data_IF_635066143173
#
_entry.id   IF_635066143173
#
_cell.length_a   1.000
_cell.length_b   1.000
_cell.length_c   1.000
_cell.angle_alpha   90.00
_cell.angle_beta   90.00
_cell.angle_gamma   90.00
#
_symmetry.space_group_name_H-M   'P 1'
#
loop_
_entity.id
_entity.type
_entity.pdbx_description
1 polymer ?
#
# COMPACT_ATOMS: atom_id res chain seq x y z
N UNK A 1 18.14 21.48 48.71
CA UNK A 1 16.88 22.07 48.70
C UNK A 1 16.48 22.53 47.10
N UNK A 2 16.33 21.99 46.29
CA UNK A 2 16.55 22.49 44.87
C UNK A 2 15.30 22.87 44.84
N UNK A 3 15.69 24.44 44.84
CA UNK A 3 14.63 25.80 44.21
C UNK A 3 14.82 25.67 43.00
N UNK A 4 13.34 25.26 41.87
CA UNK A 4 13.12 25.43 41.14
C UNK A 4 12.10 26.58 40.54
N UNK A 5 12.56 27.82 40.59
CA UNK A 5 11.27 29.13 40.24
C UNK A 5 11.73 29.06 39.60
N UNK A 6 10.89 29.93 38.49
CA UNK A 6 11.66 30.52 37.59
C UNK A 6 12.03 31.70 37.91
N UNK A 7 12.09 32.49 39.04
CA UNK A 7 12.78 33.51 38.99
C UNK A 7 14.19 33.18 39.82
N UNK A 8 15.09 32.10 39.73
CA UNK A 8 16.43 31.75 40.69
C UNK A 8 17.23 31.84 39.57
N UNK A 9 18.29 32.51 39.96
CA UNK A 9 19.95 32.90 39.25
C UNK A 9 19.97 32.50 38.09
N UNK A 10 19.96 30.83 38.26
CA UNK A 10 19.98 29.76 37.21
C UNK A 10 19.67 30.58 35.66
N UNK A 11 18.11 30.98 36.28
CA UNK A 11 17.74 31.62 34.69
C UNK A 11 17.99 32.87 34.15
N UNK A 12 19.00 33.45 35.08
CA UNK A 12 19.66 34.63 34.67
C UNK A 12 20.26 35.06 33.32
N UNK A 13 19.63 35.44 32.28
CA UNK A 13 20.27 35.22 30.62
C UNK A 13 20.09 34.10 29.82
N UNK A 14 19.02 33.23 30.26
CA UNK A 14 18.79 31.96 29.91
C UNK A 14 17.25 32.11 29.26
N UNK A 15 16.53 32.39 30.39
CA UNK A 15 14.45 32.76 30.34
C UNK A 15 14.63 32.91 28.38
N UNK A 16 15.08 33.89 28.31
CA UNK A 16 14.42 34.70 26.65
C UNK A 16 14.75 33.28 25.42
N UNK A 17 16.05 33.32 25.24
CA UNK A 17 16.48 31.77 24.61
C UNK A 17 16.30 30.79 24.92
N UNK A 18 15.78 30.39 26.09
CA UNK A 18 15.30 29.05 26.11
C UNK A 18 13.48 28.96 26.02
N UNK A 19 13.01 30.11 25.97
CA UNK A 19 12.06 30.08 25.50
C UNK A 19 11.10 30.97 24.40
N UNK A 20 12.10 31.19 23.45
CA UNK A 20 12.33 31.67 22.00
C UNK A 20 12.41 29.91 21.57
N UNK A 21 13.78 29.09 21.67
CA UNK A 21 13.92 27.80 21.64
C UNK A 21 12.47 27.07 21.34
N UNK A 22 12.38 27.14 22.47
CA UNK A 22 11.20 26.19 22.68
C UNK A 22 9.96 26.16 21.95
N UNK A 23 8.99 27.48 21.73
CA UNK A 23 8.49 28.03 20.80
C UNK A 23 8.97 27.77 19.37
N UNK A 24 10.01 28.24 19.12
CA UNK A 24 10.26 27.82 17.85
C UNK A 24 10.27 26.50 17.52
N UNK A 25 10.96 25.58 17.92
CA UNK A 25 10.85 23.88 17.89
C UNK A 25 9.13 23.66 18.40
N UNK A 26 8.46 24.13 18.87
CA UNK A 26 7.04 23.80 18.90
C UNK A 26 6.62 23.84 17.81
N UNK A 27 6.24 25.35 17.01
CA UNK A 27 5.76 26.13 15.79
C UNK A 27 6.20 25.06 14.74
N UNK A 28 7.37 24.40 14.77
CA UNK A 28 8.41 24.19 13.68
C UNK A 28 7.36 22.60 13.45
N UNK A 29 7.20 21.89 14.80
CA UNK A 29 6.56 20.78 14.71
C UNK A 29 5.18 20.26 14.50
N UNK A 30 4.49 21.96 14.83
CA UNK A 30 2.82 22.38 14.68
C UNK A 30 2.40 21.90 12.89
N UNK A 31 3.62 22.93 12.78
CA UNK A 31 3.56 23.28 10.65
C UNK A 31 4.10 22.13 10.23
N UNK A 32 5.02 21.20 11.01
CA UNK A 32 5.36 19.76 9.94
C UNK A 32 4.35 18.91 9.93
N UNK A 33 3.54 18.73 10.97
CA UNK A 33 2.16 17.78 11.36
C UNK A 33 1.18 18.43 10.71
N UNK A 34 1.14 19.81 10.43
CA UNK A 34 -0.03 20.27 9.70
C UNK A 34 0.47 20.19 8.18
N UNK A 35 1.61 20.23 7.68
CA UNK A 35 1.58 19.81 6.20
C UNK A 35 1.86 18.45 5.61
N UNK A 36 2.11 17.37 6.84
CA UNK A 36 2.09 15.81 6.36
C UNK A 36 0.63 15.78 6.62
N UNK A 37 0.10 16.25 7.65
CA UNK A 37 -0.94 15.41 7.32
C UNK A 37 -2.55 15.99 6.38
N UNK A 38 -1.66 17.51 5.89
CA UNK A 38 -2.22 17.89 4.74
C UNK A 38 -2.43 17.39 3.53
N UNK A 39 -1.10 16.89 3.18
CA UNK A 39 -0.79 15.83 2.15
C UNK A 39 -1.34 14.79 2.67
N UNK A 40 -1.28 14.21 3.28
CA UNK A 40 -2.08 12.40 3.26
C UNK A 40 -3.75 12.24 3.13
N UNK A 41 -4.47 13.53 3.48
CA UNK A 41 -5.22 14.37 3.37
C UNK A 41 -6.06 14.66 2.00
N UNK A 42 -4.58 15.65 1.45
CA UNK A 42 -5.46 15.71 0.68
C UNK A 42 -5.42 14.73 -0.72
N UNK A 43 -4.38 13.63 -0.72
CA UNK A 43 -4.27 13.02 -1.66
C UNK A 43 -5.32 11.63 -1.33
N UNK A 44 -6.34 11.72 -0.93
CA UNK A 44 -7.56 11.16 -0.82
C UNK A 44 -8.88 11.91 -0.80
N UNK A 45 -8.44 13.55 -0.60
CA UNK A 45 -10.10 14.56 -0.73
C UNK A 45 -10.47 14.02 -1.88
N UNK A 46 -11.91 13.84 -1.48
CA UNK A 46 -13.00 13.70 -3.03
C UNK A 46 -12.45 12.36 -3.76
N UNK A 47 -12.12 11.58 -3.08
CA UNK A 47 -11.68 10.03 -3.91
C UNK A 47 -13.07 9.80 -4.16
N UNK A 48 -14.12 9.91 -2.97
CA UNK A 48 -15.27 9.34 -3.47
C UNK A 48 -16.26 9.77 -4.73
N UNK A 49 -15.82 11.01 -5.50
CA UNK A 49 -16.15 11.59 -6.66
C UNK A 49 -15.18 11.33 -7.78
N UNK A 50 -14.23 10.07 -7.81
CA UNK A 50 -13.47 10.21 -8.72
C UNK A 50 -13.68 8.62 -8.96
N UNK A 51 -14.27 8.19 -8.32
CA UNK A 51 -14.51 6.42 -8.86
C UNK A 51 -14.94 6.05 -10.19
N UNK A 52 -15.46 6.76 -10.88
CA UNK A 52 -15.94 6.57 -12.33
C UNK A 52 -14.39 6.67 -13.19
N UNK A 53 -13.20 7.20 -12.52
CA UNK A 53 -11.65 6.82 -13.09
C UNK A 53 -11.41 5.50 -12.87
N UNK A 54 -12.28 4.53 -12.02
CA UNK A 54 -12.04 3.31 -11.76
C UNK A 54 -12.68 2.16 -13.43
N UNK A 55 -11.84 1.92 -13.75
CA UNK A 55 -12.75 0.74 -15.18
C UNK A 55 -13.38 -0.28 -14.95
N UNK A 56 -14.76 -0.61 -15.25
CA UNK A 56 -15.14 -2.06 -15.23
C UNK A 56 -15.72 -2.63 -16.49
N UNK A 57 -15.07 -3.77 -16.82
CA UNK A 57 -15.15 -4.63 -18.45
C UNK A 57 -17.16 -4.94 -18.17
N UNK A 58 -17.48 -4.64 -19.00
CA UNK A 58 -18.92 -5.20 -19.39
C UNK A 58 -19.11 -5.66 -20.70
N UNK A 59 -19.44 -7.43 -20.27
CA UNK A 59 -19.87 -8.12 -21.42
C UNK A 59 -21.24 -8.54 -21.59
N UNK A 60 -21.77 -8.45 -22.47
CA UNK A 60 -23.37 -9.15 -22.84
C UNK A 60 -23.13 -10.02 -23.58
N UNK A 61 -23.30 -11.38 -22.67
CA UNK A 61 -23.48 -12.51 -23.64
C UNK A 61 -25.11 -12.80 -23.79
N UNK A 62 -25.97 -12.34 -23.38
CA UNK A 62 -27.49 -12.42 -23.65
C UNK A 62 -27.99 -12.21 -24.67
N UNK A 63 -27.75 -10.68 -25.34
CA UNK A 63 -28.27 -10.03 -25.98
C UNK A 63 -29.47 -10.29 -25.76
N UNK A 64 -30.09 -10.22 -24.96
CA UNK A 64 -31.77 -10.54 -24.31
C UNK A 64 -32.10 -9.11 -23.01
N UNK A 65 -33.13 -9.41 -22.59
CA UNK A 65 -34.20 -8.13 -22.04
C UNK A 65 -33.10 -7.88 -20.85
N UNK A 66 -32.42 -8.90 -20.39
CA UNK A 66 -31.02 -9.04 -19.07
C UNK A 66 -30.48 -8.27 -19.49
N UNK A 67 -29.90 -8.09 -20.48
CA UNK A 67 -28.74 -7.20 -21.04
C UNK A 67 -28.85 -5.89 -21.19
N UNK A 68 -30.45 -5.71 -21.68
CA UNK A 68 -31.00 -4.38 -22.23
C UNK A 68 -31.22 -3.87 -20.53
N UNK A 69 -31.98 -4.39 -19.38
CA UNK A 69 -31.93 -4.37 -18.08
C UNK A 69 -30.46 -3.40 -17.39
N UNK A 70 -29.41 -4.46 -18.05
CA UNK A 70 -28.21 -4.13 -17.09
C UNK A 70 -27.58 -2.40 -17.80
N UNK A 71 -28.10 -2.29 -18.58
CA UNK A 71 -27.28 -0.79 -19.66
C UNK A 71 -28.42 -0.15 -19.25
N UNK A 72 -29.56 -0.14 -19.02
CA UNK A 72 -30.31 0.66 -18.61
C UNK A 72 -30.17 1.08 -16.72
N UNK A 73 -29.69 -0.04 -16.45
CA UNK A 73 -29.39 0.53 -14.83
C UNK A 73 -28.32 1.71 -14.41
N UNK A 74 -27.00 0.70 -15.17
CA UNK A 74 -26.24 1.52 -15.19
C UNK A 74 -25.99 3.16 -15.86
N UNK A 75 -27.10 3.21 -16.71
CA UNK A 75 -27.89 4.37 -17.44
C UNK A 75 -27.97 5.60 -16.24
N UNK A 76 -28.45 5.24 -15.48
CA UNK A 76 -29.37 5.44 -14.05
C UNK A 76 -28.17 5.56 -13.05
N UNK A 77 -27.36 4.67 -13.06
CA UNK A 77 -26.32 5.04 -12.07
C UNK A 77 -24.82 5.85 -12.04
N UNK A 78 -24.82 5.88 -13.51
CA UNK A 78 -22.72 6.63 -13.73
C UNK A 78 -23.36 8.18 -12.81
N UNK A 79 -21.68 8.73 -12.91
CA UNK A 79 -21.62 9.54 -12.49
C UNK A 79 -20.06 9.11 -12.27
N UNK A 80 -20.27 10.36 -10.91
CA UNK A 80 -18.54 11.10 -10.27
C UNK A 80 -18.34 9.91 -9.35
N UNK A 81 -19.93 9.01 -8.59
CA UNK A 81 -19.44 7.67 -7.47
C UNK A 81 -19.77 6.55 -8.25
N UNK A 82 -19.55 6.60 -9.38
CA UNK A 82 -19.55 5.12 -9.73
C UNK A 82 -18.64 4.76 -10.44
N UNK A 83 -18.21 3.46 -10.74
CA UNK A 83 -17.31 3.17 -11.53
C UNK A 83 -17.42 3.30 -13.32
N UNK A 84 -16.56 3.41 -13.69
CA UNK A 84 -17.57 3.30 -15.67
C UNK A 84 -17.36 2.01 -16.00
N UNK A 85 -18.09 1.89 -16.09
CA UNK A 85 -18.40 0.56 -17.31
C UNK A 85 -18.26 0.95 -18.64
N UNK A 86 -17.23 0.00 -19.29
CA UNK A 86 -16.68 -0.45 -20.54
C UNK A 86 -17.57 -1.79 -21.19
N UNK A 87 -18.66 -1.17 -22.09
CA UNK A 87 -19.09 -2.34 -22.49
C UNK A 87 -18.65 -2.95 -23.94
N UNK A 88 -18.22 -3.78 -23.99
CA UNK A 88 -17.12 -4.60 -25.02
C UNK A 88 -17.88 -5.66 -25.52
N UNK A 89 -17.28 -5.76 -27.32
CA UNK A 89 -18.32 -6.92 -27.63
C UNK A 89 -17.82 -8.46 -27.29
N UNK A 90 -18.38 -9.14 -27.24
CA UNK A 90 -18.42 -10.77 -26.75
C UNK A 90 -17.22 -11.10 -27.69
N UNK A 91 -17.05 -10.63 -28.88
CA UNK A 91 -16.14 -11.30 -29.98
C UNK A 91 -14.60 -10.71 -29.50
N UNK A 92 -14.67 -9.53 -28.36
CA UNK A 92 -13.11 -9.75 -28.11
C UNK A 92 -13.00 -10.27 -27.02
N UNK A 93 -13.92 -10.60 -26.12
CA UNK A 93 -13.75 -11.59 -24.86
C UNK A 93 -14.64 -12.88 -25.02
N UNK A 94 -14.36 -13.50 -25.99
CA UNK A 94 -15.21 -15.08 -26.54
C UNK A 94 -15.44 -15.60 -25.18
N UNK A 95 -14.52 -15.88 -23.88
CA UNK A 95 -14.57 -16.75 -22.55
C UNK A 95 -14.55 -15.92 -21.65
N UNK A 96 -15.27 -16.04 -20.75
CA UNK A 96 -15.13 -15.82 -19.07
C UNK A 96 -13.79 -15.88 -18.90
N UNK A 97 -12.67 -17.04 -19.15
CA UNK A 97 -11.41 -16.73 -19.14
C UNK A 97 -10.27 -15.87 -19.63
N UNK A 98 -10.84 -15.09 -20.90
CA UNK A 98 -10.71 -13.57 -21.47
C UNK A 98 -10.79 -12.80 -20.48
N UNK A 99 -11.96 -12.58 -19.75
CA UNK A 99 -12.87 -11.34 -19.40
C UNK A 99 -11.76 -11.52 -18.07
N UNK A 100 -11.88 -12.61 -17.43
CA UNK A 100 -11.21 -13.37 -16.05
C UNK A 100 -9.77 -12.42 -16.05
N UNK A 101 -9.21 -12.93 -17.50
CA UNK A 101 -7.41 -12.35 -18.14
C UNK A 101 -7.22 -11.22 -17.85
N UNK A 102 -8.51 -10.36 -18.62
CA UNK A 102 -8.51 -8.67 -18.66
C UNK A 102 -8.27 -8.28 -17.51
N UNK A 103 -9.33 -8.55 -16.37
CA UNK A 103 -9.23 -7.84 -14.88
C UNK A 103 -8.06 -8.33 -14.26
N UNK A 104 -7.11 -10.13 -14.64
CA UNK A 104 -6.00 -10.36 -14.33
C UNK A 104 -4.52 -9.56 -14.42
N UNK A 105 -4.70 -8.96 -15.91
CA UNK A 105 -3.91 -8.13 -16.08
C UNK A 105 -3.40 -6.90 -15.95
N UNK A 106 -4.62 -6.19 -15.30
CA UNK A 106 -5.24 -4.85 -14.09
C UNK A 106 -5.38 -4.00 -15.35
N UNK A 107 -5.82 -3.82 -16.41
CA UNK A 107 -6.35 -2.94 -17.10
C UNK A 107 -8.16 -2.56 -17.10
N UNK A 108 -8.67 -3.23 -16.20
CA UNK A 108 -9.59 -3.49 -15.55
C UNK A 108 -10.03 -3.60 -14.05
N UNK A 109 -10.69 -2.69 -12.57
CA UNK A 109 -10.51 -3.27 -11.37
C UNK A 109 -11.46 -4.64 -11.10
N UNK A 110 -12.47 -4.59 -12.30
CA UNK A 110 -13.78 -5.53 -12.28
C UNK A 110 -13.86 -5.66 -14.01
N UNK A 111 -14.84 -7.16 -13.81
CA UNK A 111 -15.86 -7.09 -14.84
C UNK A 111 -17.10 -7.76 -14.61
N UNK A 112 -18.19 -7.27 -14.88
CA UNK A 112 -19.34 -7.85 -15.35
C UNK A 112 -20.04 -8.28 -16.47
N UNK A 113 -20.66 -9.42 -16.00
CA UNK A 113 -21.06 -10.03 -17.23
C UNK A 113 -22.16 -11.08 -17.68
N UNK A 114 -22.93 -10.61 -18.54
CA UNK A 114 -24.48 -11.23 -18.69
C UNK A 114 -23.93 -12.49 -19.19
N UNK A 115 -24.56 -13.74 -18.39
CA UNK A 115 -24.60 -15.00 -19.10
C UNK A 115 -25.25 -15.58 -20.51
N UNK A 116 -25.00 -16.02 -21.20
CA UNK A 116 -25.63 -16.71 -22.60
C UNK A 116 -26.81 -16.64 -22.38
N UNK A 117 -27.87 -16.79 -23.25
CA UNK A 117 -29.21 -17.02 -22.57
C UNK A 117 -29.84 -16.99 -21.22
N UNK A 118 -29.26 -16.24 -20.78
CA UNK A 118 -29.57 -15.47 -18.93
C UNK A 118 -31.70 -15.42 -19.73
N UNK A 119 -31.72 -14.31 -20.26
CA UNK A 119 -33.30 -14.15 -20.77
C UNK A 119 -34.43 -14.87 -21.61
N UNK A 120 -33.41 -15.66 -22.12
CA UNK A 120 -34.34 -17.32 -22.42
C UNK A 120 -34.65 -18.49 -21.64
N UNK A 121 -33.49 -18.42 -20.63
CA UNK A 121 -33.53 -19.57 -19.39
C UNK A 121 -34.59 -18.83 -18.63
N UNK A 122 -34.43 -17.37 -17.85
CA UNK A 122 -35.60 -16.84 -17.36
C UNK A 122 -36.84 -17.29 -17.74
N UNK A 123 -37.02 -17.17 -19.58
CA UNK A 123 -38.43 -16.67 -20.09
C UNK A 123 -39.03 -17.81 -19.80
N UNK A 124 -38.42 -19.38 -20.14
CA UNK A 124 -38.55 -20.31 -19.90
C UNK A 124 -39.16 -21.07 -18.59
N UNK A 125 -38.31 -20.46 -17.53
CA UNK A 125 -38.44 -20.73 -15.82
C UNK A 125 -39.70 -20.13 -15.90
N UNK A 126 -40.45 -18.47 -16.06
CA UNK A 126 -41.41 -18.52 -16.44
C UNK A 126 -42.90 -19.84 -16.60
N UNK A 127 -42.68 -20.68 -17.26
CA UNK A 127 -43.70 -21.58 -18.12
C UNK A 127 -43.88 -23.21 -17.00
N UNK A 128 -42.88 -22.74 -16.34
CA UNK A 128 -43.04 -23.94 -15.09
C UNK A 128 -42.42 -25.17 -15.78
N UNK A 129 -42.69 -26.21 -14.63
CA UNK A 129 -41.73 -27.92 -14.83
C UNK A 129 -40.63 -27.79 -14.80
N UNK A 130 -40.02 -28.30 -15.48
CA UNK A 130 -38.22 -28.62 -15.31
C UNK A 130 -37.57 -27.54 -15.65
N UNK A 131 -37.59 -26.10 -16.63
CA UNK A 131 -37.05 -25.66 -16.62
C UNK A 131 -37.15 -24.45 -14.98
N UNK A 132 -38.31 -24.40 -14.76
CA UNK A 132 -38.36 -23.44 -13.49
C UNK A 132 -37.87 -24.25 -12.22
N UNK A 133 -37.54 -25.46 -12.48
CA UNK A 133 -36.97 -26.07 -11.18
C UNK A 133 -35.24 -26.39 -11.05
N UNK A 134 -34.94 -26.11 -12.67
CA UNK A 134 -33.48 -25.95 -12.43
C UNK A 134 -33.05 -24.50 -12.92
N UNK A 135 -33.79 -23.59 -12.84
CA UNK A 135 -33.55 -21.86 -12.66
C UNK A 135 -32.62 -21.56 -11.27
N UNK A 136 -31.38 -20.98 -11.55
CA UNK A 136 -30.87 -20.59 -10.57
C UNK A 136 -30.13 -19.22 -10.88
N UNK A 137 -30.78 -17.92 -10.62
CA UNK A 137 -30.86 -16.66 -10.84
C UNK A 137 -29.37 -16.19 -10.58
N UNK A 138 -28.49 -16.97 -9.73
CA UNK A 138 -27.26 -16.57 -9.53
C UNK A 138 -26.52 -16.63 -10.55
N UNK A 139 -26.84 -17.69 -11.79
CA UNK A 139 -26.23 -17.46 -13.27
C UNK A 139 -26.45 -17.09 -14.70
N UNK A 140 -27.61 -15.92 -13.87
CA UNK A 140 -27.39 -14.34 -14.84
C UNK A 140 -26.62 -13.77 -15.02
N UNK A 141 -26.05 -13.25 -13.93
CA UNK A 141 -24.95 -12.34 -14.05
C UNK A 141 -23.83 -12.79 -12.92
N UNK A 142 -22.47 -12.54 -13.31
CA UNK A 142 -21.31 -13.43 -13.16
C UNK A 142 -20.59 -11.48 -12.93
N UNK A 143 -20.21 -11.11 -11.75
CA UNK A 143 -18.57 -10.12 -11.91
C UNK A 143 -17.44 -11.19 -11.12
N UNK A 144 -16.40 -10.73 -11.67
CA UNK A 144 -14.98 -10.88 -11.80
C UNK A 144 -14.23 -9.77 -11.15
N UNK A 145 -13.71 -10.19 -10.04
CA UNK A 145 -12.43 -8.67 -9.36
C UNK A 145 -11.48 -9.61 -8.82
N UNK A 146 -10.20 -8.96 -8.49
CA UNK A 146 -9.19 -9.10 -7.35
C UNK A 146 -8.99 -8.69 -5.62
N UNK A 147 -9.43 -10.03 -4.95
CA UNK A 147 -9.40 -9.40 -4.03
C UNK A 147 -8.21 -8.53 -3.24
N UNK A 148 -7.16 -9.22 -3.80
CA UNK A 148 -5.74 -9.09 -3.01
C UNK A 148 -5.61 -7.74 -3.69
N UNK A 149 -5.67 -6.67 -4.80
CA UNK A 149 -5.92 -5.40 -5.62
C UNK A 149 -6.15 -4.38 -4.29
N UNK A 150 -5.89 -4.11 -3.38
CA UNK A 150 -6.55 -2.53 -2.28
C UNK A 150 -7.49 -3.38 -1.62
N UNK A 151 -7.50 -4.54 -0.65
CA UNK A 151 -8.36 -4.62 -0.41
C UNK A 151 -9.72 -4.05 -0.08
N UNK A 152 -9.57 -2.96 0.37
CA UNK A 152 -10.34 -1.89 1.32
C UNK A 152 -11.35 -1.09 -0.29
N UNK A 153 -10.18 -0.80 -1.22
CA UNK A 153 -10.95 -0.17 -2.46
C UNK A 153 -11.59 -1.43 -3.32
N UNK A 154 -11.48 -2.28 -3.05
CA UNK A 154 -12.21 -3.40 -3.49
C UNK A 154 -13.55 -3.87 -3.25
N UNK A 155 -13.57 -3.62 -1.62
CA UNK A 155 -14.95 -4.03 -0.97
C UNK A 155 -15.72 -2.47 -1.07
N UNK A 156 -15.19 -1.30 -0.64
CA UNK A 156 -16.10 -0.42 -0.78
C UNK A 156 -16.39 0.42 -2.13
N UNK A 157 -15.53 -0.04 -3.15
CA UNK A 157 -15.90 0.78 -4.65
C UNK A 157 -15.87 0.22 -5.48
N UNK A 158 -15.79 -1.31 -5.61
CA UNK A 158 -15.80 -2.17 -6.35
C UNK A 158 -16.98 -3.33 -6.09
N UNK A 159 -17.22 -4.36 -5.14
CA UNK A 159 -17.79 -5.12 -5.01
C UNK A 159 -18.93 -4.59 -4.24
N UNK A 160 -19.55 -3.08 -3.47
CA UNK A 160 -20.51 -2.33 -3.18
C UNK A 160 -21.51 -2.01 -4.44
N UNK A 161 -20.53 -1.14 -5.31
CA UNK A 161 -21.31 -0.79 -6.43
C UNK A 161 -21.60 -2.00 -7.27
N UNK A 162 -20.98 -2.55 -7.63
CA UNK A 162 -21.41 -3.89 -8.71
C UNK A 162 -22.98 -4.80 -7.76
N UNK A 163 -22.83 -4.73 -6.68
CA UNK A 163 -24.21 -5.21 -5.77
C UNK A 163 -24.98 -4.39 -6.12
N UNK A 164 -24.97 -2.85 -5.98
CA UNK A 164 -26.06 -1.99 -6.33
C UNK A 164 -26.16 -1.82 -7.79
N UNK A 165 -25.57 -2.42 -8.64
CA UNK A 165 -25.75 -2.27 -9.82
C UNK A 165 -26.63 -3.92 -10.23
N UNK A 166 -26.11 -4.73 -9.86
CA UNK A 166 -27.11 -5.98 -9.43
C UNK A 166 -28.38 -5.47 -9.12
N UNK A 167 -28.71 -4.91 -7.96
CA UNK A 167 -30.09 -4.35 -7.65
C UNK A 167 -30.84 -3.38 -8.44
N UNK A 168 -30.30 -2.77 -9.27
CA UNK A 168 -31.06 -2.00 -9.91
C UNK A 168 -30.90 -2.72 -11.23
N UNK A 169 -30.27 -3.26 -11.77
CA UNK A 169 -30.75 -4.19 -12.98
C UNK A 169 -31.72 -5.22 -12.87
N UNK A 170 -31.95 -6.18 -11.47
CA UNK A 170 -33.57 -6.87 -11.36
C UNK A 170 -34.71 -5.32 -10.96
N UNK A 171 -34.21 -4.46 -10.49
CA UNK A 171 -35.82 -3.12 -11.03
C UNK A 171 -35.74 -2.73 -12.74
N UNK A 172 -34.88 -2.67 -13.06
CA UNK A 172 -34.84 -2.37 -14.67
C UNK A 172 -35.94 -3.33 -15.11
N UNK A 173 -35.36 -4.32 -15.46
CA UNK A 173 -35.98 -5.52 -15.64
C UNK A 173 -37.46 -4.91 -15.56
N UNK A 174 -37.59 -5.48 -14.13
CA UNK A 174 -39.21 -5.34 -13.78
C UNK A 174 -39.91 -4.60 -14.28
N UNK A 175 -39.29 -3.22 -14.36
CA UNK A 175 -39.52 -1.82 -15.32
C UNK A 175 -40.30 -2.25 -16.96
N UNK A 176 -38.84 -2.86 -17.38
CA UNK A 176 -39.01 -3.11 -18.91
C UNK A 176 -39.96 -4.51 -19.39
N UNK A 177 -40.11 -5.11 -18.30
CA UNK A 177 -40.63 -6.91 -18.76
C UNK A 177 -41.75 -7.21 -18.24
N UNK A 178 -41.19 -6.63 -16.43
CA UNK A 178 -42.33 -7.46 -15.37
C UNK A 178 -43.69 -7.88 -15.80
N UNK A 179 -44.11 -6.56 -16.04
CA UNK A 179 -45.74 -7.16 -16.92
C UNK A 179 -45.79 -8.21 -17.85
N UNK A 180 -44.92 -8.13 -18.55
CA UNK A 180 -45.17 -9.25 -19.68
C UNK A 180 -44.92 -10.47 -19.01
N UNK A 181 -43.83 -10.68 -18.14
CA UNK A 181 -43.27 -11.70 -17.61
C UNK A 181 -44.31 -11.83 -17.04
N UNK A 182 -45.15 -10.99 -16.03
CA UNK A 182 -46.02 -11.78 -14.90
C UNK A 182 -47.78 -11.95 -15.73
N UNK A 183 -47.97 -11.78 -16.83
CA UNK A 183 -49.01 -11.60 -17.51
C UNK A 183 -48.71 -13.42 -18.41
N UNK A 184 -47.25 -14.36 -17.95
CA UNK A 184 -47.26 -15.60 -18.55
C UNK A 184 -47.01 -16.64 -17.90
N UNK A 185 -46.39 -15.96 -16.38
CA UNK A 185 -46.15 -16.77 -14.89
C UNK A 185 -47.04 -17.76 -14.99
N UNK A 186 -46.82 -19.20 -14.81
CA UNK A 186 -47.33 -20.29 -14.48
C UNK A 186 -47.89 -19.85 -13.04
N UNK A 187 -48.45 -19.35 -12.35
CA UNK A 187 -48.98 -19.54 -11.13
C UNK A 187 -49.48 -20.78 -10.53
N UNK A 188 -49.33 -21.72 -10.96
CA UNK A 188 -49.52 -23.12 -10.35
C UNK A 188 -48.06 -23.32 -10.27
N UNK A 189 -46.60 -23.14 -10.28
CA UNK A 189 -45.81 -23.66 -9.71
C UNK A 189 -45.17 -22.89 -9.58
N UNK A 190 -44.46 -23.47 -7.85
CA UNK A 190 -43.92 -22.50 -6.69
C UNK A 190 -42.83 -21.91 -7.37
N UNK A 191 -41.90 -22.64 -8.94
CA UNK A 191 -40.49 -22.30 -8.35
C UNK A 191 -40.59 -20.82 -9.76
N UNK A 192 -41.77 -21.20 -10.86
CA UNK A 192 -42.29 -20.31 -12.04
C UNK A 192 -42.45 -19.09 -11.42
N UNK A 193 -43.23 -18.67 -10.14
CA UNK A 193 -43.28 -17.92 -9.06
C UNK A 193 -42.14 -17.27 -8.45
N UNK A 194 -41.50 -18.00 -7.78
CA UNK A 194 -40.19 -17.40 -7.46
C UNK A 194 -39.01 -17.32 -8.14
N UNK A 195 -38.82 -17.66 -9.85
CA UNK A 195 -38.10 -16.68 -10.55
C UNK A 195 -38.39 -15.99 -11.25
N UNK A 196 -40.10 -15.66 -11.26
CA UNK A 196 -40.36 -13.95 -11.13
C UNK A 196 -40.29 -13.28 -10.30
N UNK A 197 -40.37 -13.86 -8.76
CA UNK A 197 -40.10 -12.55 -7.91
C UNK A 197 -38.56 -12.14 -7.48
N UNK A 198 -37.55 -13.50 -8.11
CA UNK A 198 -36.11 -12.93 -7.52
C UNK A 198 -35.60 -13.35 -9.35
N UNK A 199 -35.93 -12.71 -10.40
CA UNK A 199 -35.20 -13.28 -11.68
C UNK A 199 -33.59 -12.76 -11.67
N UNK A 200 -33.18 -11.92 -11.02
CA UNK A 200 -32.06 -11.61 -11.53
C UNK A 200 -31.32 -11.82 -10.24
N UNK A 201 -29.79 -12.43 -9.94
CA UNK A 201 -29.33 -12.42 -9.27
C UNK A 201 -27.57 -12.74 -9.74
N UNK A 202 -26.80 -12.49 -8.73
CA UNK A 202 -25.53 -12.27 -9.27
C UNK A 202 -24.25 -13.05 -8.67
N UNK A 203 -23.70 -14.36 -9.51
CA UNK A 203 -22.27 -14.64 -8.97
C UNK A 203 -21.20 -14.12 -9.01
N UNK A 204 -19.61 -14.17 -7.90
CA UNK A 204 -19.06 -13.51 -7.80
C UNK A 204 -17.93 -14.37 -8.34
N UNK A 205 -16.31 -13.79 -9.13
CA UNK A 205 -15.37 -14.89 -9.02
C UNK A 205 -14.22 -13.61 -8.76
N UNK A 206 -13.95 -14.43 -7.51
CA UNK A 206 -12.91 -13.67 -6.91
C UNK A 206 -11.64 -14.07 -7.29
N UNK A 207 -10.58 -13.58 -8.21
CA UNK A 207 -9.44 -14.29 -8.31
C UNK A 207 -8.55 -14.56 -7.43
N UNK A 208 -8.28 -14.16 -6.29
CA UNK A 208 -7.45 -14.08 -5.26
C UNK A 208 -8.91 -13.92 -3.86
N UNK A 209 -9.36 -15.05 -3.33
CA UNK A 209 -9.59 -15.15 -2.26
C UNK A 209 -8.94 -14.54 -1.00
N UNK A 210 -8.82 -13.01 -0.63
CA UNK A 210 -8.25 -12.62 0.92
C UNK A 210 -9.55 -11.97 1.88
N UNK A 211 -9.59 -13.26 2.88
CA UNK A 211 -10.75 -13.06 4.07
C UNK A 211 -10.23 -12.27 5.11
N UNK A 212 -8.92 -12.24 5.63
CA UNK A 212 -7.92 -12.24 6.40
C UNK A 212 -8.37 -10.23 6.78
N UNK A 213 -8.95 -10.24 8.26
CA UNK A 213 -8.72 -8.79 8.65
C UNK A 213 -7.58 -8.02 8.69
N UNK A 214 -6.35 -9.18 8.60
CA UNK A 214 -5.08 -8.16 8.34
C UNK A 214 -4.88 -7.24 7.41
N UNK A 215 -5.28 -7.53 6.33
CA UNK A 215 -5.25 -7.13 5.30
C UNK A 215 -5.56 -6.21 4.70
N UNK A 216 -6.45 -5.18 5.46
CA UNK A 216 -6.17 -3.92 6.10
C UNK A 216 -5.04 -3.12 6.29
N UNK A 217 -3.97 -3.64 6.99
CA UNK A 217 -2.92 -2.96 7.40
C UNK A 217 -1.34 -3.72 6.51
N UNK A 218 -1.94 -3.94 5.44
CA UNK A 218 -0.89 -4.42 4.51
C UNK A 218 -0.08 -3.33 3.55
N UNK A 219 -1.28 -2.49 3.07
CA UNK A 219 -0.78 -1.07 2.53
C UNK A 219 -0.41 0.25 3.20
N UNK A 220 -0.81 -0.25 4.30
CA UNK A 220 -0.66 1.29 5.60
C UNK A 220 0.76 0.73 6.56
N UNK A 221 0.04 0.48 7.76
CA UNK A 221 1.07 -0.79 8.83
C UNK A 221 2.19 -1.17 8.58
N UNK A 222 2.20 -2.04 7.37
CA UNK A 222 2.96 -3.09 6.82
C UNK A 222 3.84 -1.97 6.11
N UNK A 223 3.90 -0.72 5.66
CA UNK A 223 4.43 0.06 4.99
C UNK A 223 5.70 0.61 6.01
N UNK A 224 5.26 1.80 6.85
CA UNK A 224 5.42 2.49 7.38
C UNK A 224 6.36 1.78 8.70
N UNK A 225 6.09 0.89 9.44
CA UNK A 225 6.51 0.39 10.46
C UNK A 225 8.66 -0.45 10.00
N UNK A 226 8.43 -0.55 8.85
CA UNK A 226 10.17 -1.09 8.02
C UNK A 226 10.30 0.27 7.91
N UNK A 227 10.80 1.23 7.76
CA UNK A 227 10.55 2.10 7.47
C UNK A 227 11.35 3.48 8.79
N UNK A 228 10.48 2.75 10.08
CA UNK A 228 10.56 3.14 11.32
C UNK A 228 11.46 2.42 12.28
N UNK A 229 11.15 1.15 11.54
CA UNK A 229 12.11 0.56 12.18
C UNK A 229 13.56 0.38 11.90
N UNK A 230 13.92 0.63 10.46
CA UNK A 230 15.15 0.77 9.99
C UNK A 230 16.07 2.24 10.58
N UNK A 231 15.02 2.96 10.55
CA UNK A 231 15.56 4.65 11.44
C UNK A 231 16.32 4.33 13.21
N UNK A 232 15.83 3.09 13.76
CA UNK A 232 15.80 2.73 15.06
C UNK A 232 17.68 2.33 14.93
N UNK A 233 17.23 1.21 14.10
CA UNK A 233 18.41 0.47 14.02
C UNK A 233 19.65 1.44 13.54
N UNK A 234 19.39 2.46 12.87
CA UNK A 234 20.55 3.19 11.84
C UNK A 234 20.84 4.24 13.63
N UNK A 235 20.19 4.73 13.93
CA UNK A 235 20.51 5.23 15.01
C UNK A 235 20.99 4.51 16.13
N UNK A 236 20.82 3.27 16.37
CA UNK A 236 22.42 2.76 17.11
C UNK A 236 23.15 2.07 16.90
N UNK A 237 23.41 2.12 15.19
CA UNK A 237 24.47 1.76 14.30
C UNK A 237 25.47 2.89 14.29
N UNK A 238 24.80 4.33 14.39
CA UNK A 238 25.46 5.14 14.51
C UNK A 238 26.02 5.54 16.29
N UNK A 239 25.38 4.96 16.78
CA UNK A 239 25.59 5.12 18.23
C UNK A 239 27.02 4.73 19.07
N UNK A 240 26.44 3.01 18.07
CA UNK A 240 27.33 2.45 19.07
C UNK A 240 29.23 2.19 17.90
N UNK A 241 28.50 2.72 16.54
CA UNK A 241 29.92 3.02 15.73
C UNK A 241 30.63 4.15 16.49
N UNK A 242 30.30 5.11 17.18
CA UNK A 242 30.87 6.25 17.56
C UNK A 242 31.81 5.79 18.67
N UNK A 243 30.98 5.00 19.34
CA UNK A 243 31.67 4.35 21.00
C UNK A 243 32.57 3.40 20.94
N UNK A 244 32.44 2.70 19.66
CA UNK A 244 33.50 1.95 19.27
C UNK A 244 34.78 2.39 18.54
N UNK A 245 34.94 3.54 18.44
CA UNK A 245 35.72 4.23 17.16
C UNK A 245 35.95 3.69 15.86
N UNK A 246 34.75 3.38 15.21
CA UNK A 246 34.73 2.61 14.14
C UNK A 246 35.16 4.10 13.37
N UNK A 247 34.45 5.09 13.05
CA UNK A 247 34.93 6.50 12.69
C UNK A 247 36.23 7.02 12.88
N UNK A 248 36.86 7.47 12.76
CA UNK A 248 37.82 8.22 12.81
C UNK A 248 39.43 7.19 13.18
N UNK A 249 38.95 6.06 12.98
CA UNK A 249 40.78 5.10 13.06
C UNK A 249 40.64 3.78 12.66
N UNK A 250 39.46 3.78 11.43
CA UNK A 250 39.76 2.80 10.40
C UNK A 250 39.80 3.36 9.17
N UNK A 251 40.34 3.10 7.93
CA UNK A 251 40.25 3.32 6.56
C UNK A 251 38.84 3.66 5.98
N UNK A 252 38.89 4.61 5.01
CA UNK A 252 36.90 5.21 4.83
C UNK A 252 36.33 3.85 3.90
N UNK A 253 37.46 2.93 3.50
CA UNK A 253 36.65 1.69 3.11
C UNK A 253 36.22 0.69 3.79
N UNK A 254 37.05 0.17 4.80
CA UNK A 254 36.65 -0.59 5.67
C UNK A 254 35.67 -0.19 6.44
N UNK A 255 35.35 1.17 6.87
CA UNK A 255 34.54 2.21 7.94
C UNK A 255 33.31 1.16 6.67
N UNK A 256 33.19 1.91 5.49
CA UNK A 256 32.43 1.57 4.88
C UNK A 256 31.45 0.37 4.46
N UNK A 257 32.56 -0.25 4.19
CA UNK A 257 31.93 -2.03 3.84
C UNK A 257 31.46 -2.40 5.24
N UNK A 258 32.12 -2.33 6.27
CA UNK A 258 31.05 -2.94 7.68
C UNK A 258 30.14 -2.45 7.44
N UNK A 259 29.73 -0.78 7.26
CA UNK A 259 28.34 -0.13 7.50
C UNK A 259 27.61 -1.05 6.25
N UNK A 260 28.08 -1.48 5.30
CA UNK A 260 27.33 -1.86 3.93
C UNK A 260 26.48 -3.49 4.45
N UNK A 261 27.57 -3.76 5.05
CA UNK A 261 27.51 -5.52 5.48
C UNK A 261 26.50 -5.84 6.28
N UNK A 262 26.63 -4.70 7.41
CA UNK A 262 25.99 -4.84 8.23
C UNK A 262 24.43 -4.47 7.59
N UNK A 263 24.15 -3.39 6.91
CA UNK A 263 23.00 -3.13 6.32
C UNK A 263 22.25 -4.05 5.68
N UNK A 264 23.08 -4.86 4.69
CA UNK A 264 21.96 -5.74 4.15
C UNK A 264 21.66 -6.99 5.31
N UNK A 265 22.49 -7.07 6.07
CA UNK A 265 22.28 -8.26 6.83
C UNK A 265 21.27 -7.81 7.60
N UNK A 266 21.43 -6.68 8.32
CA UNK A 266 20.24 -6.63 9.39
C UNK A 266 19.02 -6.28 8.40
N UNK A 267 18.81 -5.94 7.38
CA UNK A 267 17.51 -5.62 6.30
C UNK A 267 17.13 -6.90 5.95
N UNK A 268 17.64 -8.28 5.44
CA UNK A 268 17.52 -9.12 5.40
C UNK A 268 16.86 -9.96 6.24
N UNK A 269 17.56 -10.09 7.42
CA UNK A 269 16.61 -10.76 8.63
C UNK A 269 15.29 -10.17 9.18
N UNK A 270 15.38 -8.40 9.12
CA UNK A 270 14.55 -7.37 9.65
C UNK A 270 13.19 -7.84 8.31
N UNK A 271 13.15 -7.79 6.98
CA UNK A 271 12.23 -8.26 6.52
C UNK A 271 11.71 -9.68 6.67
N UNK A 272 12.46 -10.72 7.05
CA UNK A 272 11.93 -11.66 7.53
C UNK A 272 11.23 -11.72 8.61
N UNK A 273 11.59 -10.85 9.52
CA UNK A 273 9.84 -10.85 10.69
C UNK A 273 9.09 -10.09 9.98
N UNK A 274 8.99 -9.41 8.76
CA UNK A 274 8.01 -8.52 8.77
C UNK A 274 7.05 -9.78 7.53
N UNK A 275 7.78 -10.32 6.98
CA UNK A 275 6.75 -11.13 6.02
C UNK A 275 6.29 -12.03 7.36
N UNK A 276 6.92 -12.65 8.00
CA UNK A 276 7.32 -13.55 8.94
C UNK A 276 5.83 -13.65 9.36
N UNK A 277 5.13 -12.21 10.21
CA UNK A 277 4.33 -12.06 10.98
C UNK A 277 2.47 -12.12 9.78
N UNK A 278 2.91 -11.23 8.23
CA UNK A 278 2.02 -11.87 7.32
C UNK A 278 1.26 -12.98 7.36
N UNK A 279 2.80 -13.98 7.51
CA UNK A 279 2.45 -15.47 7.00
C UNK A 279 2.09 -16.19 8.52
N UNK A 280 2.11 -15.22 9.65
CA UNK A 280 1.54 -15.91 10.89
C UNK A 280 0.18 -15.84 10.68
N UNK A 281 -0.79 -14.51 10.26
CA UNK A 281 -1.45 -13.74 10.41
C UNK A 281 -2.04 -14.25 9.47
N UNK A 282 -1.87 -14.80 8.59
CA UNK A 282 -2.74 -15.57 7.15
C UNK A 282 -3.99 -16.08 6.91
N UNK A 283 -4.25 -16.27 8.63
CA UNK A 283 -5.81 -17.27 8.41
C UNK A 283 -6.12 -18.30 7.74
N UNK A 284 -7.24 -18.16 6.58
CA UNK A 284 -7.38 -19.12 5.59
C UNK A 284 -6.85 -18.90 4.12
N UNK A 285 -5.99 -17.68 4.26
CA UNK A 285 -5.47 -17.48 2.86
C UNK A 285 -4.33 -18.30 2.30
N UNK A 286 -4.65 -18.91 0.96
CA UNK A 286 -3.71 -20.26 0.49
C UNK A 286 -2.43 -19.49 -0.35
N UNK A 287 -1.69 -18.97 0.60
CA UNK A 287 -0.80 -18.56 0.46
C UNK A 287 0.29 -19.52 0.32
N UNK A 288 1.47 -19.96 -0.98
CA UNK A 288 2.12 -20.48 -0.90
C UNK A 288 3.81 -20.10 -0.91
N UNK A 289 4.70 -21.63 -0.63
CA UNK A 289 5.87 -21.28 0.04
C UNK A 289 6.62 -19.82 -1.16
N UNK A 290 6.28 -20.22 -2.44
CA UNK A 290 7.44 -19.41 -3.46
C UNK A 290 6.39 -18.38 -3.06
N UNK A 291 5.51 -17.66 -2.95
CA UNK A 291 4.55 -16.25 -2.56
C UNK A 291 5.63 -15.99 -1.31
N UNK A 292 5.83 -16.73 -0.13
CA UNK A 292 6.22 -16.33 0.78
C UNK A 292 7.86 -15.67 0.51
N UNK A 293 8.53 -16.62 -0.25
CA UNK A 293 9.72 -15.84 -0.39
C UNK A 293 9.54 -14.98 -1.23
N UNK A 294 9.14 -14.87 -2.42
CA UNK A 294 9.15 -13.41 -3.32
C UNK A 294 8.76 -12.44 -3.01
N UNK A 295 7.59 -12.45 -1.70
CA UNK A 295 7.13 -11.17 -0.95
C UNK A 295 8.62 -10.73 0.27
N UNK A 296 9.38 -12.22 0.76
CA UNK A 296 10.79 -11.83 1.21
C UNK A 296 11.56 -10.89 0.71
N UNK A 297 12.00 -11.24 -0.65
CA UNK A 297 12.78 -10.83 -1.54
C UNK A 297 12.29 -9.11 -1.44
N UNK A 298 11.25 -9.34 -2.01
CA UNK A 298 10.78 -7.47 -2.34
C UNK A 298 10.57 -6.51 -1.20
N UNK A 299 10.46 -7.61 0.12
CA UNK A 299 10.28 -6.57 1.17
C UNK A 299 11.43 -6.27 1.84
N UNK A 300 12.87 -7.43 1.59
CA UNK A 300 13.79 -7.06 1.47
C UNK A 300 14.58 -6.03 0.85
N UNK A 301 14.59 -5.66 -0.04
CA UNK A 301 14.44 -4.53 -1.01
C UNK A 301 13.91 -3.51 -0.77
N UNK A 302 13.32 -3.04 -0.26
CA UNK A 302 12.14 -2.19 -0.08
C UNK A 302 13.02 -1.83 1.41
N UNK A 303 13.29 -1.90 2.80
CA UNK A 303 13.86 -2.02 3.51
C UNK A 303 15.18 -1.75 3.43
N UNK A 304 15.84 -1.93 2.43
CA UNK A 304 17.26 -1.70 2.21
C UNK A 304 17.42 -0.42 1.65
N UNK A 305 16.37 -0.31 0.62
CA UNK A 305 16.28 1.14 0.23
C UNK A 305 15.76 2.00 1.23
N UNK A 306 15.35 1.48 2.36
CA UNK A 306 14.71 3.22 3.31
C UNK A 306 15.64 2.79 4.19
N UNK A 307 16.70 1.95 4.48
CA UNK A 307 17.88 1.82 5.77
C UNK A 307 18.78 3.07 4.87
N UNK A 308 19.17 2.62 3.45
CA UNK A 308 20.08 3.92 2.84
C UNK A 308 19.95 5.03 3.19
N UNK A 309 18.25 5.57 2.55
CA UNK A 309 17.81 7.10 2.36
C UNK A 309 17.75 7.29 3.67
N UNK A 310 17.60 6.29 5.13
CA UNK A 310 17.97 7.08 6.27
C UNK A 310 19.55 7.31 6.79
N UNK A 311 20.13 6.28 6.32
CA UNK A 311 21.67 6.37 6.53
C UNK A 311 22.56 7.30 6.06
N UNK A 312 21.94 7.76 4.70
CA UNK A 312 22.58 9.15 4.20
C UNK A 312 21.83 10.22 4.89
N UNK A 313 20.48 10.63 5.15
CA UNK A 313 19.74 11.13 6.04
C UNK A 313 20.46 11.86 7.09
N UNK A 314 20.58 10.71 7.99
CA UNK A 314 21.73 10.58 9.18
C UNK A 314 22.96 11.16 9.35
N UNK A 315 23.61 11.26 7.72
CA UNK A 315 24.92 11.72 8.08
C UNK A 315 24.93 13.06 7.19
N UNK A 316 23.79 13.74 6.80
CA UNK A 316 23.70 14.96 5.97
C UNK A 316 22.81 15.64 6.92
N UNK A 317 22.04 15.71 7.89
CA UNK A 317 21.27 16.02 8.39
C UNK A 317 21.32 16.38 10.15
N UNK A 318 21.67 17.38 10.87
CA UNK A 318 21.65 17.60 12.16
C UNK A 318 20.64 16.46 12.78
N UNK A 319 20.88 15.59 14.12
CA UNK A 319 20.38 14.77 14.61
C UNK A 319 18.53 15.35 15.23
N UNK A 320 19.15 17.15 15.80
CA UNK A 320 17.68 17.66 16.16
C UNK A 320 16.58 17.78 15.01
N UNK A 321 17.47 17.74 13.67
CA UNK A 321 16.49 17.97 12.62
C UNK A 321 15.74 16.62 12.17
N UNK A 322 16.43 15.46 12.71
CA UNK A 322 15.97 13.74 11.69
C UNK A 322 14.57 13.95 11.87
N UNK A 323 13.95 14.15 13.14
CA UNK A 323 12.05 13.87 13.07
C UNK A 323 11.53 14.53 12.13
N UNK A 324 12.09 15.41 11.93
CA UNK A 324 11.10 16.22 10.72
C UNK A 324 11.67 15.30 9.13
N UNK A 325 12.37 15.30 8.85
CA UNK A 325 12.63 14.01 7.12
C UNK A 325 12.34 13.11 7.93
N UNK A 326 12.26 12.29 8.76
CA UNK A 326 11.85 10.71 8.97
C UNK A 326 10.11 10.83 8.99
N UNK A 327 9.86 11.63 9.64
CA UNK A 327 8.29 11.24 9.77
C UNK A 327 7.41 12.07 8.35
N UNK A 328 8.33 12.86 7.22
CA UNK A 328 7.50 13.14 6.15
C UNK A 328 8.12 12.14 5.15
N UNK A 329 9.66 11.62 4.75
CA UNK A 329 9.33 10.02 4.24
C UNK A 329 8.38 9.54 4.82
N UNK A 330 8.27 9.21 5.77
CA UNK A 330 7.02 7.87 6.45
C UNK A 330 5.59 8.07 5.94
N UNK A 331 5.55 9.74 5.98
CA UNK A 331 4.28 10.03 5.56
C UNK A 331 4.12 10.19 4.03
N UNK A 332 4.93 10.03 3.21
CA UNK A 332 4.83 10.39 1.75
C UNK A 332 4.70 8.53 1.40
N UNK A 333 5.68 8.13 1.51
CA UNK A 333 5.63 6.88 1.41
C UNK A 333 3.94 6.17 1.46
N UNK A 334 3.49 5.95 2.74
CA UNK A 334 2.26 5.43 3.22
C UNK A 334 1.16 5.94 2.58
N UNK A 335 1.12 7.26 1.86
CA UNK A 335 0.75 7.65 1.27
C UNK A 335 0.07 7.36 -0.23
N UNK A 336 1.80 7.02 -0.77
CA UNK A 336 2.02 6.78 -2.10
C UNK A 336 1.32 4.63 -2.08
N UNK A 337 0.68 4.30 -1.28
CA UNK A 337 0.32 3.13 -1.12
C UNK A 337 -1.25 2.68 -0.66
N UNK A 338 -1.82 4.02 0.00
CA UNK A 338 -3.18 4.00 1.05
C UNK A 338 -4.18 3.86 -0.04
N UNK A 339 -4.72 4.89 -1.38
CA UNK A 339 -5.40 4.64 -2.45
C UNK A 339 -4.11 4.64 -3.93
N UNK A 340 -5.37 3.68 -4.79
CA UNK A 340 -4.87 3.80 -6.17
C UNK A 340 -4.46 4.96 -6.73
N UNK A 341 -3.66 5.15 -7.21
CA UNK A 341 -3.36 6.95 -8.07
C UNK A 341 -4.77 7.42 -8.62
N UNK A 342 -5.35 6.33 -9.44
CA UNK A 342 -6.58 6.97 -10.24
C UNK A 342 -7.60 7.41 -9.05
N UNK A 343 -7.49 7.32 -8.29
CA UNK A 343 -8.34 7.97 -7.37
C UNK A 343 -7.48 9.41 -6.47
N UNK A 344 -6.34 9.23 -6.88
CA UNK A 344 -5.83 10.38 -6.18
C UNK A 344 -5.86 11.74 -7.05
N UNK A 345 -5.88 12.94 -6.52
CA UNK A 345 -5.77 13.99 -7.72
C UNK A 345 -4.22 13.83 -8.16
N UNK A 346 -4.29 14.78 -9.03
CA UNK A 346 -3.44 14.51 -10.33
C UNK A 346 -1.71 14.45 -9.70
N UNK A 347 -1.48 15.89 -8.95
CA UNK A 347 -0.67 16.55 -8.12
C UNK A 347 0.13 14.98 -7.08
N UNK A 348 -0.26 14.51 -6.99
CA UNK A 348 -0.25 13.08 -6.14
C UNK A 348 0.64 12.20 -6.92
N UNK A 349 0.26 11.96 -8.05
CA UNK A 349 1.01 11.04 -8.81
C UNK A 349 2.26 10.68 -9.19
N UNK A 350 3.03 11.53 -8.86
CA UNK A 350 4.62 11.82 -8.42
C UNK A 350 4.95 10.46 -7.28
N UNK A 351 4.44 10.37 -6.88
CA UNK A 351 4.56 9.16 -6.08
C UNK A 351 4.78 7.90 -6.20
N UNK A 352 4.67 7.73 -7.76
CA UNK A 352 4.84 6.26 -8.48
C UNK A 352 6.43 6.34 -8.48
N UNK A 353 7.18 7.09 -8.14
CA UNK A 353 8.50 7.48 -7.87
C UNK A 353 8.83 6.89 -6.35
N UNK A 354 8.27 6.36 -5.93
CA UNK A 354 8.28 6.40 -3.91
C UNK A 354 8.08 4.87 -3.91
N UNK A 355 9.05 4.18 -3.35
CA UNK A 355 9.41 2.36 -3.10
C UNK A 355 8.41 2.15 -2.50
N UNK A 356 7.77 3.07 -1.69
CA UNK A 356 6.36 2.10 -0.93
C UNK A 356 5.59 1.67 -2.13
N UNK A 357 5.25 2.47 -2.76
CA UNK A 357 4.49 2.04 -4.20
C UNK A 357 4.61 1.33 -4.72
N UNK A 358 6.04 1.15 -5.27
CA UNK A 358 6.91 -0.04 -5.82
C UNK A 358 6.70 -1.37 -5.29
N UNK A 359 7.49 -0.98 -3.92
CA UNK A 359 6.95 -2.86 -3.44
C UNK A 359 5.67 -3.18 -3.03
N UNK A 360 4.96 -2.22 -2.94
CA UNK A 360 3.25 -2.63 -2.70
C UNK A 360 2.69 -3.40 -4.00
N UNK A 361 2.74 -2.40 -5.17
CA UNK A 361 2.34 -2.98 -6.55
C UNK A 361 2.93 -4.98 -6.95
N UNK A 362 4.47 -4.65 -6.46
CA UNK A 362 4.49 -6.11 -6.40
C UNK A 362 4.18 -6.93 -5.77
N UNK A 363 3.96 -6.55 -4.30
CA UNK A 363 3.52 -7.51 -3.39
C UNK A 363 1.91 -8.23 -4.00
N UNK A 364 1.44 -6.91 -4.48
CA UNK A 364 0.04 -7.30 -5.42
C UNK A 364 -0.23 -8.60 -6.21
N UNK A 365 1.11 -8.44 -7.48
CA UNK A 365 1.14 -9.29 -7.84
C UNK A 365 1.85 -10.92 -7.51
N UNK A 366 2.67 -10.57 -6.28
CA UNK A 366 2.80 -11.96 -6.15
C UNK A 366 1.69 -12.42 -5.36
N UNK A 367 1.03 -11.84 -4.38
CA UNK A 367 -0.03 -12.57 -3.59
C UNK A 367 -1.16 -12.70 -4.68
N UNK A 368 -1.54 -12.15 -6.05
CA UNK A 368 -2.81 -12.52 -7.04
C UNK A 368 -1.60 -13.36 -7.94
N UNK A 369 -0.99 -14.51 -7.95
CA UNK A 369 -0.33 -15.35 -8.77
C UNK A 369 -0.12 -15.02 -10.02
N UNK A 370 0.43 -13.44 -10.17
CA UNK A 370 0.65 -13.04 -10.89
C UNK A 370 -0.23 -11.60 -11.79
N UNK A 371 -1.36 -11.36 -11.52
CA UNK A 371 -2.03 -10.47 -11.69
C UNK A 371 -1.83 -9.16 -11.47
N UNK A 372 -1.82 -8.28 -11.94
CA UNK A 372 -1.63 -6.89 -12.00
C UNK A 372 0.03 -6.63 -12.25
N UNK A 373 0.30 -7.39 -13.48
CA UNK A 373 2.08 -7.25 -13.70
C UNK A 373 1.98 -6.11 -13.97
N UNK A 374 3.27 -5.35 -12.84
CA UNK A 374 3.76 -4.04 -13.01
C UNK A 374 5.08 -4.29 -12.43
N UNK A 375 5.86 -5.30 -12.67
CA UNK A 375 7.29 -5.37 -12.24
C UNK A 375 7.92 -4.32 -13.62
N UNK A 376 7.31 -4.06 -14.66
CA UNK A 376 8.66 -3.23 -15.60
C UNK A 376 8.68 -2.02 -15.23
N UNK A 377 7.74 -1.59 -14.44
CA UNK A 377 7.63 0.06 -13.62
C UNK A 377 8.37 -0.12 -12.28
N UNK A 378 7.86 -1.10 -12.11
CA UNK A 378 8.13 -1.23 -10.42
C UNK A 378 9.44 -1.42 -9.51
N UNK A 379 10.45 -2.17 -10.34
CA UNK A 379 11.54 -2.78 -10.26
C UNK A 379 12.82 -2.01 -10.40
N UNK A 380 12.48 -1.29 -11.19
CA UNK A 380 13.89 0.01 -11.57
C UNK A 380 13.56 0.76 -10.86
N UNK A 381 12.31 1.10 -10.12
CA UNK A 381 12.41 2.32 -9.21
C UNK A 381 13.04 2.21 -8.27
N UNK A 382 12.77 0.76 -7.50
CA UNK A 382 13.66 -0.05 -6.21
C UNK A 382 15.08 0.10 -6.58
N UNK A 383 15.33 -0.02 -7.98
CA UNK A 383 16.61 -0.12 -8.18
C UNK A 383 17.09 1.05 -8.26
N UNK A 384 16.67 2.18 -8.82
CA UNK A 384 16.94 3.06 -8.84
C UNK A 384 17.22 3.93 -7.35
N UNK A 385 16.75 3.72 -6.57
CA UNK A 385 17.01 3.81 -5.37
C UNK A 385 18.03 3.53 -4.38
N UNK A 386 18.43 1.98 -4.73
CA UNK A 386 19.24 1.28 -4.60
C UNK A 386 20.42 1.80 -5.15
N UNK A 387 20.68 2.56 -6.42
CA UNK A 387 21.81 2.67 -6.99
C UNK A 387 22.59 3.98 -6.12
N UNK A 388 21.05 5.20 -6.41
CA UNK A 388 21.60 6.27 -5.62
C UNK A 388 21.76 6.26 -4.25
N UNK A 389 20.53 5.49 -3.64
CA UNK A 389 20.88 5.28 -1.78
C UNK A 389 22.48 4.59 -1.98
N UNK A 390 22.79 3.91 -2.43
CA UNK A 390 23.94 2.98 -2.31
C UNK A 390 25.23 4.31 -2.55
N UNK A 391 25.24 5.17 -3.68
CA UNK A 391 26.38 6.49 -3.69
C UNK A 391 26.38 7.20 -2.79
N UNK A 392 25.05 7.76 -2.06
CA UNK A 392 24.77 8.33 -1.19
C UNK A 392 25.04 8.29 0.09
N UNK A 393 25.30 7.07 0.29
CA UNK A 393 25.67 5.95 1.51
C UNK A 393 27.17 6.10 1.63
N UNK A 394 27.77 5.61 0.55
CA UNK A 394 29.37 5.44 0.72
C UNK A 394 29.71 7.27 0.81
N UNK A 395 29.31 8.33 0.32
CA UNK A 395 29.73 9.54 0.33
C UNK A 395 29.61 9.77 2.01
N UNK A 396 28.47 9.45 2.48
CA UNK A 396 27.83 9.62 3.97
C UNK A 396 28.80 9.22 5.09
N UNK A 397 29.23 7.78 4.43
CA UNK A 397 30.42 7.45 5.23
C UNK A 397 31.54 7.75 5.19
N UNK A 398 32.03 8.32 4.32
CA UNK A 398 33.61 9.35 3.82
C UNK A 398 33.00 10.49 4.49
N UNK A 399 32.03 11.20 4.51
CA UNK A 399 31.83 12.31 5.48
C UNK A 399 32.16 11.90 6.95
N UNK A 400 31.25 11.48 7.42
CA UNK A 400 31.17 10.98 8.74
C UNK A 400 33.02 10.27 9.17
N UNK A 401 33.43 9.82 8.78
CA UNK A 401 34.76 9.30 9.23
C UNK A 401 35.80 10.17 8.84
N UNK A 402 35.81 11.50 8.07
CA UNK A 402 36.31 12.66 8.14
C UNK A 402 36.02 13.54 9.30
N UNK A 403 34.63 14.03 9.71
CA UNK A 403 34.55 14.58 10.49
C UNK A 403 34.76 13.81 11.78
N UNK A 404 34.69 12.74 12.08
CA UNK A 404 35.46 11.79 13.21
C UNK A 404 37.39 12.08 13.22
N UNK A 405 37.72 12.15 12.39
CA UNK A 405 39.12 12.10 11.92
C UNK A 405 39.46 13.65 12.53
N UNK A 406 38.96 14.54 12.02
CA UNK A 406 38.85 15.77 12.61
C UNK A 406 38.82 16.31 13.81
N UNK A 407 37.87 15.54 14.97
CA UNK A 407 37.55 15.74 15.62
C UNK A 407 38.83 15.10 16.95
N UNK A 408 39.20 13.98 16.35
CA UNK A 408 40.42 13.14 17.05
C UNK A 408 41.56 14.17 16.96
N UNK A 409 41.87 14.14 16.10
CA UNK A 409 43.19 15.65 15.64
C UNK A 409 42.80 16.84 16.70
N UNK A 410 41.85 17.21 16.76
CA UNK A 410 41.47 18.23 17.81
C UNK A 410 41.22 17.52 19.03
N UNK A 411 41.10 16.60 19.63
CA UNK A 411 41.42 16.55 20.70
C UNK A 411 43.09 16.21 21.03
N UNK A 412 43.65 15.54 20.19
CA UNK A 412 45.15 15.48 20.46
C UNK A 412 45.38 16.59 20.03
N UNK A 413 45.44 17.69 20.18
CA UNK A 413 46.34 18.92 19.63
C UNK A 413 45.70 19.85 21.19
N UNK A 414 44.49 19.57 21.55
CA UNK A 414 44.47 20.71 22.64
C UNK A 414 44.96 19.47 24.07
N UNK A 415 45.06 18.39 24.27
CA UNK A 415 45.99 17.31 24.69
C UNK A 415 47.30 17.82 24.82
N UNK A 416 47.42 18.18 23.98
CA UNK A 416 49.49 17.93 23.64
C UNK A 416 49.50 19.61 24.00
N UNK A 417 48.79 20.63 23.93
CA UNK A 417 48.90 22.04 24.64
C UNK A 417 48.80 22.09 26.03
N UNK A 418 47.94 20.90 26.43
CA UNK A 418 47.50 21.69 28.08
C UNK A 418 48.42 20.70 29.16
N UNK A 419 49.72 20.37 28.73
CA UNK A 419 50.97 19.81 29.31
C UNK A 419 50.36 18.23 29.64
N UNK A 420 49.42 17.36 29.23
CA UNK A 420 48.73 16.15 30.31
C UNK A 420 49.18 14.85 29.58
N UNK A 421 50.15 14.38 30.22
CA UNK A 421 50.29 13.28 29.29
C UNK A 421 49.15 11.87 29.47
N UNK A 422 49.41 11.33 28.25
CA UNK A 422 47.98 10.24 27.86
C UNK A 422 48.85 8.89 28.83
N UNK A 423 48.36 8.21 29.74
CA UNK A 423 48.83 7.24 30.60
C UNK A 423 47.72 6.45 30.79
N UNK A 424 47.13 5.27 30.11
CA UNK A 424 45.82 4.54 30.08
C UNK A 424 45.31 4.65 30.56
N UNK A 425 44.33 4.45 29.46
CA UNK A 425 43.06 3.38 29.74
C UNK A 425 42.64 2.29 28.52
N UNK A 426 43.54 1.40 28.76
CA UNK A 426 43.50 0.11 28.03
C UNK A 426 43.51 -0.98 29.40
N UNK A 427 42.61 -1.97 28.93
CA UNK A 427 42.63 -2.99 30.13
C UNK A 427 42.92 -3.11 31.43
N UNK A 428 41.59 -3.04 32.45
CA UNK A 428 41.32 -3.10 33.73
C UNK A 428 39.62 -3.19 34.15
N UNK A 429 38.73 -4.48 34.03
CA UNK A 429 37.97 -4.58 34.53
C UNK A 429 36.84 -6.32 34.66
N UNK A 430 37.64 -6.70 35.49
CA UNK A 430 37.47 -8.02 36.05
C UNK A 430 37.64 -7.54 37.48
N UNK A 431 36.33 -8.14 38.01
CA UNK A 431 36.36 -8.68 39.99
C UNK A 431 35.77 -7.42 40.33
N UNK A 432 35.20 -6.69 41.06
CA UNK A 432 33.99 -7.48 41.57
C UNK A 432 32.71 -7.75 41.66
#
# INVERSE_FOLDING_TARGET
MARLLWKDPFWDGKRKPYVIALVGAASMLILLFLANISYLYGALYRSGTRVNALNILAVDYDHGVIGESLTAAYSNLQGEGFPTLQFRSPLEYATIGDVRNAVCKGDYWAAIVVQEDASTRLANALSGGTPAMEYNASNTITYVYNGARYATIQDGFITANMQALISATARAYNSINGTKAASVVNTADQNAVLALLNPIMASSINITPTGQGTRALYNTVTIILPIIQQFFFVMALNGISIQFGIYGRLHNTHAGLIRMVLSVGYTFIASLTVIGYIWAFRENWQASGNQFALSWMVVWLYMHVNFLVLDTATAFIPMPHMPFFVLTWAIINITSTTFPFELNPGFYRWGYALPAHSVFTILIQIWSEGCNNQLKSSLPVLFGWEIVGGALAVLGSYKRNKVAQREFEEEKRVNSSNGKPILERSLGGSQD
#
